data_IF_260906132546
#
_entry.id   IF_260906132546
#
_cell.length_a   1.000
_cell.length_b   1.000
_cell.length_c   1.000
_cell.angle_alpha   90.00
_cell.angle_beta   90.00
_cell.angle_gamma   90.00
#
_symmetry.space_group_name_H-M   'P 1'
#
loop_
_entity.id
_entity.type
_entity.pdbx_description
1 polymer ?
#
# COMPACT_ATOMS: atom_id res chain seq x y z
N UNK A 1 5.40 25.15 -27.09
CA UNK A 1 5.48 24.09 -25.93
C UNK A 1 6.59 24.54 -24.79
N UNK A 2 6.98 25.46 -24.28
CA UNK A 2 7.93 25.80 -23.46
C UNK A 2 6.52 27.06 -22.80
N UNK A 3 6.24 28.03 -23.29
CA UNK A 3 5.20 29.17 -23.01
C UNK A 3 4.32 28.28 -22.20
N UNK A 4 3.70 27.57 -22.99
CA UNK A 4 2.47 26.71 -22.29
C UNK A 4 2.87 26.49 -20.74
N UNK A 5 3.64 25.80 -20.32
CA UNK A 5 3.94 25.70 -18.90
C UNK A 5 4.49 26.74 -18.11
N UNK A 6 5.06 27.64 -18.57
CA UNK A 6 5.28 28.66 -17.69
C UNK A 6 3.75 29.36 -17.66
N UNK A 7 2.61 29.65 -18.07
CA UNK A 7 1.60 30.34 -17.99
C UNK A 7 0.85 29.55 -16.64
N UNK A 8 1.11 27.55 -17.00
CA UNK A 8 0.02 26.88 -16.39
C UNK A 8 0.61 27.38 -15.10
N UNK A 9 2.34 27.40 -15.06
CA UNK A 9 2.97 27.11 -13.54
C UNK A 9 2.67 28.71 -12.74
N UNK A 10 2.40 29.71 -13.48
CA UNK A 10 2.30 30.78 -12.70
C UNK A 10 0.75 31.06 -12.36
N UNK A 11 -0.21 30.41 -12.43
CA UNK A 11 -1.37 30.17 -11.85
C UNK A 11 -1.80 30.01 -10.40
N UNK A 12 -0.35 28.87 -10.08
CA UNK A 12 -0.65 28.46 -8.32
C UNK A 12 0.19 28.88 -7.54
N UNK A 13 0.01 29.24 -6.50
CA UNK A 13 0.87 29.54 -5.74
C UNK A 13 1.11 28.18 -5.05
N UNK A 14 2.33 27.93 -5.13
CA UNK A 14 3.39 26.61 -5.17
C UNK A 14 3.34 26.35 -3.43
N UNK A 15 3.35 27.52 -2.80
CA UNK A 15 3.76 27.21 -1.16
C UNK A 15 2.35 27.03 -0.72
N UNK A 16 1.39 27.17 -1.12
CA UNK A 16 0.05 27.31 -0.63
C UNK A 16 -0.35 26.06 -0.81
N UNK A 17 0.20 25.95 -2.17
CA UNK A 17 -0.62 24.45 -2.36
C UNK A 17 0.45 23.42 -1.33
N UNK A 18 1.23 23.83 -1.49
CA UNK A 18 2.06 22.49 -0.07
C UNK A 18 1.89 22.47 0.46
N UNK A 19 1.19 23.93 1.33
CA UNK A 19 0.43 23.43 2.82
C UNK A 19 -0.76 22.63 2.87
N UNK A 20 -1.51 23.23 2.10
CA UNK A 20 -2.82 22.31 1.43
C UNK A 20 -2.40 21.07 1.16
N UNK A 21 -1.53 20.09 0.45
CA UNK A 21 -1.25 19.23 0.47
C UNK A 21 -1.42 18.51 2.03
N UNK A 22 -0.18 19.04 2.46
CA UNK A 22 0.43 18.63 4.39
C UNK A 22 -1.08 18.43 5.21
N UNK A 23 -2.12 19.39 5.23
CA UNK A 23 -2.91 19.70 5.74
C UNK A 23 -4.44 18.28 5.35
N UNK A 24 -5.04 18.43 3.82
CA UNK A 24 -5.04 17.17 3.52
C UNK A 24 -4.79 15.99 4.17
N UNK A 25 -3.53 15.61 3.94
CA UNK A 25 -2.91 14.47 4.81
C UNK A 25 -3.02 14.02 6.34
N UNK A 26 -2.82 15.51 6.74
CA UNK A 26 -3.34 15.54 8.57
C UNK A 26 -4.38 15.49 9.00
N UNK A 27 -5.60 15.85 7.77
CA UNK A 27 -6.99 15.65 8.02
C UNK A 27 -7.44 13.85 7.66
N UNK A 28 -6.96 13.50 6.44
CA UNK A 28 -6.87 12.00 6.34
C UNK A 28 -6.20 11.49 7.77
N UNK A 29 -5.49 11.55 8.39
CA UNK A 29 -4.77 10.17 9.12
C UNK A 29 -5.54 11.07 10.91
N UNK A 30 -6.25 12.02 10.68
CA UNK A 30 -7.07 12.73 11.76
C UNK A 30 -8.61 11.76 11.69
N UNK A 31 -8.93 11.98 10.62
CA UNK A 31 -10.39 11.76 10.44
C UNK A 31 -10.93 10.18 9.77
N UNK A 32 -9.88 9.87 8.99
CA UNK A 32 -9.77 8.90 8.29
C UNK A 32 -10.83 7.44 8.80
N UNK A 33 -10.78 6.90 8.28
CA UNK A 33 -11.54 5.42 8.63
C UNK A 33 -10.90 4.49 9.38
N UNK A 34 -10.88 3.83 10.88
CA UNK A 34 -10.07 3.24 11.57
C UNK A 34 -9.89 1.94 11.71
N UNK A 35 -12.07 1.99 11.32
CA UNK A 35 -11.57 0.30 10.90
C UNK A 35 -12.78 -0.11 10.05
N UNK A 36 -11.66 -0.84 9.42
CA UNK A 36 -12.14 -1.30 7.70
C UNK A 36 -13.13 -2.79 8.37
N UNK A 37 -14.11 -2.76 7.27
CA UNK A 37 -14.98 -4.18 7.86
C UNK A 37 -14.51 -4.75 6.62
N UNK A 38 -14.41 -6.32 6.67
CA UNK A 38 -14.47 -7.07 5.42
C UNK A 38 -15.47 -7.55 4.40
N UNK A 39 -16.45 -7.46 5.16
CA UNK A 39 -18.03 -7.44 4.34
C UNK A 39 -18.03 -5.60 3.79
N UNK A 40 -17.61 -4.84 3.52
CA UNK A 40 -17.33 -3.78 2.75
C UNK A 40 -16.22 -4.07 1.63
N UNK A 41 -15.54 -4.89 1.70
CA UNK A 41 -14.77 -5.09 0.53
C UNK A 41 -14.76 -5.90 -0.60
N UNK A 42 -14.85 -5.45 -2.14
CA UNK A 42 -15.01 -6.34 -2.73
C UNK A 42 -13.99 -7.35 -3.07
N UNK A 43 -13.95 -8.15 -3.15
CA UNK A 43 -13.31 -9.72 -3.67
C UNK A 43 -12.89 -9.26 -5.48
N UNK A 44 -11.82 -8.93 -5.53
CA UNK A 44 -11.10 -8.92 -6.58
C UNK A 44 -10.26 -9.93 -7.11
N UNK A 45 -10.45 -9.69 -8.75
CA UNK A 45 -9.71 -10.95 -9.39
C UNK A 45 -8.97 -10.12 -10.13
N UNK A 46 -7.47 -10.45 -9.62
CA UNK A 46 -6.51 -9.81 -10.13
C UNK A 46 -5.23 -10.82 -10.86
N UNK A 47 -4.24 -10.11 -11.57
CA UNK A 47 -3.13 -10.73 -11.83
C UNK A 47 -2.56 -11.70 -10.78
N UNK A 48 -2.72 -11.56 -9.44
CA UNK A 48 -2.14 -12.60 -8.45
C UNK A 48 -3.05 -13.24 -7.89
N UNK A 49 -4.18 -13.26 -8.13
CA UNK A 49 -5.37 -14.17 -8.03
C UNK A 49 -6.54 -13.11 -7.28
N UNK A 50 -7.32 -14.03 -6.31
CA UNK A 50 -8.41 -13.35 -5.57
C UNK A 50 -7.97 -12.77 -4.30
N UNK A 51 -8.22 -11.10 -4.24
CA UNK A 51 -7.71 -10.36 -3.24
C UNK A 51 -8.86 -9.38 -2.77
N UNK A 52 -8.94 -9.20 -1.25
CA UNK A 52 -9.34 -8.00 -0.87
C UNK A 52 -8.57 -6.85 -0.48
N UNK A 53 -8.61 -5.56 -0.72
CA UNK A 53 -7.48 -4.73 -0.12
C UNK A 53 -8.25 -3.73 0.65
N UNK A 54 -7.69 -3.68 2.15
CA UNK A 54 -7.68 -2.67 3.29
C UNK A 54 -7.08 -1.70 3.48
N UNK A 55 -6.55 -1.81 2.48
CA UNK A 55 -5.05 -0.34 2.60
C UNK A 55 -4.47 -0.66 1.02
N UNK A 56 -4.94 0.43 0.53
CA UNK A 56 -3.94 0.66 -1.06
C UNK A 56 -3.53 1.79 -1.29
N UNK A 57 -2.32 2.63 -2.07
CA UNK A 57 -2.10 4.01 -2.12
C UNK A 57 -2.81 5.14 -2.53
N UNK A 58 -4.06 4.10 -3.28
CA UNK A 58 -5.31 4.83 -3.88
C UNK A 58 -6.62 4.87 -3.48
N UNK A 59 -6.48 4.15 -1.58
CA UNK A 59 -7.73 4.33 -0.99
C UNK A 59 -7.59 5.67 -0.38
N UNK A 60 -8.15 6.77 0.06
CA UNK A 60 -7.87 7.58 -0.11
C UNK A 60 -8.70 8.03 1.92
N UNK A 61 -9.35 7.35 2.01
CA UNK A 61 -10.35 7.48 3.15
C UNK A 61 -10.09 6.72 4.12
N UNK A 62 -9.07 6.07 4.51
CA UNK A 62 -8.20 5.37 5.51
C UNK A 62 -7.25 5.98 6.50
N UNK A 63 -6.83 6.18 7.37
CA UNK A 63 -6.64 6.65 8.42
C UNK A 63 -4.78 6.47 8.25
N UNK A 64 -5.08 5.49 7.67
CA UNK A 64 -3.65 5.48 7.49
C UNK A 64 -2.91 4.71 5.72
N UNK A 65 -1.69 5.53 5.71
CA UNK A 65 -1.49 5.23 4.49
C UNK A 65 0.12 4.60 3.92
N UNK A 66 0.81 4.38 5.25
CA UNK A 66 1.57 4.28 4.85
C UNK A 66 2.32 2.60 4.73
N UNK A 67 1.07 1.98 4.50
CA UNK A 67 0.66 0.30 4.47
C UNK A 67 0.72 0.29 3.62
N UNK A 68 0.67 -0.97 2.43
CA UNK A 68 -0.59 -1.68 1.58
C UNK A 68 -0.84 -2.58 2.50
N UNK A 69 -2.02 -3.25 2.85
CA UNK A 69 -2.71 -4.58 3.72
C UNK A 69 -3.47 -5.21 2.77
N UNK A 70 -3.63 -6.51 2.80
CA UNK A 70 -4.61 -6.80 1.55
C UNK A 70 -4.43 -8.41 2.27
N UNK A 71 -5.98 -9.24 1.82
CA UNK A 71 -5.90 -10.60 2.02
C UNK A 71 -6.27 -11.16 0.57
N UNK A 72 -5.28 -12.32 0.68
CA UNK A 72 -5.05 -13.04 -0.63
C UNK A 72 -5.61 -14.27 -0.38
N UNK A 73 -6.74 -14.96 -1.27
CA UNK A 73 -7.23 -16.22 -1.49
C UNK A 73 -6.84 -16.84 -2.63
N UNK A 74 -6.34 -18.11 -2.37
CA UNK A 74 -5.57 -19.21 -3.48
C UNK A 74 -6.75 -20.28 -3.23
N UNK A 75 -7.54 -20.48 -4.12
CA UNK A 75 -8.12 -21.75 -4.52
C UNK A 75 -7.81 -23.16 -4.33
N UNK A 76 -8.86 -23.93 -4.23
CA UNK A 76 -7.92 -25.51 -3.89
C UNK A 76 -7.31 -26.10 -5.32
N UNK A 77 -5.57 -26.00 -4.75
CA UNK A 77 -4.52 -26.78 -5.54
C UNK A 77 -4.15 -26.04 -6.71
N UNK A 78 -4.70 -24.70 -6.61
CA UNK A 78 -3.98 -23.45 -7.17
C UNK A 78 -2.51 -22.83 -6.78
N UNK A 79 -2.31 -21.76 -7.45
CA UNK A 79 -1.75 -21.16 -7.23
C UNK A 79 -1.97 -19.34 -7.04
N UNK A 80 -1.00 -18.60 -7.20
CA UNK A 80 -0.66 -16.91 -7.03
C UNK A 80 -0.07 -16.85 -8.39
N UNK A 81 -0.39 -15.51 -9.03
CA UNK A 81 0.67 -14.73 -9.80
C UNK A 81 2.22 -15.30 -9.47
N UNK A 82 3.50 -14.94 -10.57
CA UNK A 82 4.61 -14.90 -9.88
C UNK A 82 4.73 -13.58 -9.86
N UNK A 83 5.47 -12.91 -9.14
CA UNK A 83 5.93 -11.79 -8.91
C UNK A 83 6.98 -11.37 -8.55
N UNK A 84 8.23 -10.49 -8.82
CA UNK A 84 9.54 -9.94 -8.52
C UNK A 84 9.43 -8.92 -8.05
N UNK A 85 9.52 -8.28 -6.62
CA UNK A 85 9.83 -6.75 -6.10
C UNK A 85 10.82 -6.98 -4.91
N UNK A 86 11.04 -5.88 -4.04
CA UNK A 86 12.13 -6.10 -3.35
C UNK A 86 11.90 -6.94 -2.24
N UNK A 87 11.12 -7.38 -2.15
CA UNK A 87 10.31 -7.85 -0.36
C UNK A 87 10.42 -7.28 0.50
N UNK A 88 10.04 -7.40 1.66
CA UNK A 88 10.16 -6.67 2.68
C UNK A 88 8.64 -6.83 3.66
N UNK A 89 7.62 -8.00 2.84
CA UNK A 89 6.43 -8.26 3.13
C UNK A 89 6.38 -9.43 3.95
N UNK A 90 5.34 -9.16 5.44
CA UNK A 90 5.13 -10.28 6.03
C UNK A 90 3.91 -10.62 5.75
N UNK A 91 3.02 -11.85 5.88
CA UNK A 91 2.30 -12.71 5.09
C UNK A 91 1.84 -13.49 6.70
N UNK A 92 0.73 -13.60 6.86
CA UNK A 92 0.04 -14.46 8.31
C UNK A 92 -1.28 -15.48 7.54
N UNK A 93 -0.72 -16.72 7.31
CA UNK A 93 -1.62 -17.83 6.87
C UNK A 93 -2.79 -17.82 8.12
N UNK A 94 -4.11 -17.01 7.63
CA UNK A 94 -5.12 -17.86 8.27
C UNK A 94 -5.92 -18.32 8.28
N UNK A 95 -5.92 -19.49 7.01
CA UNK A 95 -6.79 -20.64 6.24
C UNK A 95 -5.33 -21.52 5.45
N UNK A 96 -6.28 -22.58 5.45
CA UNK A 96 -5.50 -23.90 4.86
C UNK A 96 -3.93 -24.30 4.82
N UNK A 97 -3.22 -24.68 3.77
CA UNK A 97 -1.67 -24.96 3.67
C UNK A 97 -1.59 -25.19 2.29
N UNK A 98 -0.25 -24.69 2.29
CA UNK A 98 0.45 -24.78 0.90
C UNK A 98 1.87 -24.65 1.71
N UNK A 99 2.75 -23.66 0.37
CA UNK A 99 3.87 -22.89 0.34
C UNK A 99 4.68 -21.90 -0.33
N UNK A 100 5.14 -21.18 -0.15
CA UNK A 100 5.40 -20.11 -0.84
C UNK A 100 7.11 -20.63 -1.64
N UNK A 101 7.45 -20.47 -2.69
CA UNK A 101 8.61 -20.64 -3.06
C UNK A 101 9.34 -18.89 -3.12
N UNK A 102 10.66 -19.01 -2.55
CA UNK A 102 11.31 -17.92 -2.90
C UNK A 102 12.69 -18.09 -3.50
N UNK A 103 12.84 -17.08 -4.57
CA UNK A 103 13.88 -17.45 -5.47
C UNK A 103 13.82 -19.07 -5.78
N UNK A 104 12.91 -19.51 -6.00
CA UNK A 104 12.95 -21.45 -6.24
C UNK A 104 13.03 -21.85 -5.11
N UNK A 105 13.48 -21.44 -3.94
CA UNK A 105 13.29 -22.68 -2.76
C UNK A 105 11.99 -22.37 -2.18
N UNK A 106 11.42 -23.83 -1.61
CA UNK A 106 10.39 -23.82 -1.17
C UNK A 106 10.19 -23.89 0.19
N UNK A 107 8.55 -23.22 0.80
CA UNK A 107 9.17 -22.99 2.50
C UNK A 107 7.38 -22.90 2.33
N UNK A 108 7.45 -24.27 3.26
CA UNK A 108 5.78 -24.52 3.56
C UNK A 108 5.07 -24.09 4.60
N UNK A 109 3.87 -24.00 4.54
CA UNK A 109 3.38 -23.31 5.48
C UNK A 109 1.65 -23.82 6.00
N UNK A 110 0.78 -23.90 6.98
CA UNK A 110 -0.56 -24.06 7.58
C UNK A 110 -0.70 -22.71 8.35
N UNK A 111 -2.17 -22.52 8.22
CA UNK A 111 -2.56 -21.86 8.98
C UNK A 111 -2.11 -21.37 10.57
N UNK A 112 -2.18 -20.43 11.08
CA UNK A 112 -1.23 -19.88 12.07
C UNK A 112 0.29 -19.47 11.87
N UNK A 113 0.87 -19.90 10.63
CA UNK A 113 2.10 -19.25 10.24
C UNK A 113 2.22 -18.20 9.73
N UNK A 114 3.12 -17.53 10.06
CA UNK A 114 3.68 -16.85 9.51
C UNK A 114 5.00 -16.58 8.66
N UNK A 115 4.68 -16.06 7.17
CA UNK A 115 5.95 -15.88 6.10
C UNK A 115 6.15 -14.19 6.42
N UNK A 116 7.84 -14.65 6.28
CA UNK A 116 8.84 -12.78 5.99
C UNK A 116 9.60 -12.87 5.00
N UNK A 117 8.90 -12.52 4.05
CA UNK A 117 9.55 -12.32 2.56
C UNK A 117 11.01 -11.14 2.83
N UNK A 118 12.07 -11.85 2.48
CA UNK A 118 13.47 -11.17 3.17
C UNK A 118 13.84 -9.68 1.91
N UNK A 119 13.61 -9.10 2.69
CA UNK A 119 14.15 -7.42 1.88
C UNK A 119 15.74 -7.97 0.85
N UNK A 120 15.42 -7.39 -0.49
CA UNK A 120 16.87 -7.58 -0.89
C UNK A 120 16.92 -6.90 -2.24
N UNK A 121 18.19 -5.68 -2.16
CA UNK A 121 18.47 -5.20 -3.31
C UNK A 121 17.77 -5.30 -4.68
N UNK A 122 18.36 -6.55 -4.80
CA UNK A 122 17.97 -7.64 -6.38
C UNK A 122 16.86 -7.55 -6.52
N UNK A 123 15.89 -7.89 -5.59
CA UNK A 123 14.53 -7.65 -5.75
C UNK A 123 14.26 -9.64 -5.45
N UNK A 124 13.38 -10.39 -5.16
CA UNK A 124 13.40 -11.71 -4.78
C UNK A 124 12.31 -11.89 -5.87
N UNK A 125 11.97 -13.17 -6.40
CA UNK A 125 11.11 -13.74 -7.36
C UNK A 125 10.23 -14.49 -6.25
N UNK A 126 8.80 -14.48 -6.23
CA UNK A 126 8.03 -15.28 -4.79
C UNK A 126 6.65 -15.63 -6.18
N UNK A 127 6.13 -16.54 -5.09
CA UNK A 127 4.75 -17.58 -6.01
C UNK A 127 4.21 -17.92 -4.44
N UNK A 128 3.08 -18.41 -4.13
CA UNK A 128 2.24 -18.81 -3.53
C UNK A 128 1.72 -19.93 -4.12
N UNK A 129 1.53 -21.28 -3.08
CA UNK A 129 0.78 -22.66 -3.86
C UNK A 129 -0.19 -23.35 -2.88
N UNK A 130 -1.16 -22.92 -2.91
CA UNK A 130 -2.50 -24.44 -2.20
C UNK A 130 -2.31 -25.54 -2.31
N UNK A 131 -1.55 -26.36 -1.39
CA UNK A 131 -1.18 -27.73 -1.15
C UNK A 131 -3.02 -28.25 -1.26
N UNK A 132 -3.36 -28.07 -0.74
CA UNK A 132 -4.97 -28.74 -0.48
C UNK A 132 -5.87 -28.70 -1.77
N UNK A 133 -6.82 -29.92 -2.38
CA UNK A 133 -7.10 -30.30 -3.31
C UNK A 133 -8.45 -29.71 -2.99
N UNK A 134 -9.54 -29.43 -1.83
CA UNK A 134 -10.37 -29.44 -1.58
C UNK A 134 -11.10 -27.90 -0.91
N UNK A 135 -10.12 -27.51 0.11
CA UNK A 135 -9.71 -26.28 1.05
C UNK A 135 -8.93 -25.12 0.09
N UNK A 136 -9.47 -23.71 0.64
CA UNK A 136 -9.04 -22.64 -0.10
C UNK A 136 -7.94 -22.58 0.90
N UNK A 137 -7.03 -21.73 0.41
CA UNK A 137 -5.51 -21.49 1.48
C UNK A 137 -6.17 -20.17 1.55
N UNK A 138 -5.69 -18.76 2.59
CA UNK A 138 -6.14 -17.63 2.98
C UNK A 138 -4.90 -17.30 3.74
N UNK A 139 -4.35 -16.01 3.48
CA UNK A 139 -3.38 -15.31 4.29
C UNK A 139 -3.75 -13.55 4.14
N UNK A 140 -3.43 -12.96 5.06
CA UNK A 140 -3.21 -11.46 5.04
C UNK A 140 -1.67 -11.05 5.13
N UNK A 141 -1.57 -9.95 4.33
CA UNK A 141 -0.21 -9.58 4.27
C UNK A 141 -0.15 -8.14 4.39
N UNK A 142 0.72 -7.35 4.59
CA UNK A 142 1.21 -6.25 5.04
C UNK A 142 2.52 -5.66 4.27
N UNK A 143 2.89 -4.54 3.59
CA UNK A 143 4.48 -4.60 3.28
C UNK A 143 4.30 -2.94 3.12
N UNK A 144 5.17 -1.91 3.48
CA UNK A 144 5.41 -0.83 3.69
C UNK A 144 5.61 0.12 2.29
N UNK A 145 4.30 0.91 2.19
CA UNK A 145 3.93 1.67 1.25
C UNK A 145 5.15 2.95 1.15
N UNK A 146 6.01 2.83 0.57
CA UNK A 146 7.42 3.26 0.68
C UNK A 146 7.60 5.14 0.67
N UNK A 147 6.59 5.27 -0.38
CA UNK A 147 6.69 6.97 -1.12
C UNK A 147 6.00 7.70 0.18
N UNK A 148 5.01 6.87 0.85
CA UNK A 148 4.22 7.20 2.00
C UNK A 148 4.91 6.99 3.67
N UNK A 149 5.76 6.31 4.11
CA UNK A 149 6.08 6.01 4.78
C UNK A 149 7.48 6.60 5.21
N UNK A 150 8.04 7.10 4.43
CA UNK A 150 9.65 7.75 4.44
C UNK A 150 9.19 9.34 5.07
N UNK A 151 7.72 9.68 4.93
CA UNK A 151 6.92 11.51 5.15
C UNK A 151 6.31 11.34 6.48
N UNK A 152 7.19 11.94 7.14
CA UNK A 152 5.96 12.37 8.43
C UNK A 152 4.65 13.31 8.00
N UNK A 153 4.96 14.38 7.04
CA UNK A 153 3.80 15.02 6.93
C UNK A 153 3.96 15.42 5.17
N UNK A 154 3.54 15.00 4.41
CA UNK A 154 3.57 15.76 2.95
C UNK A 154 3.93 17.09 3.17
N UNK A 155 4.70 17.57 1.91
CA UNK A 155 5.20 18.77 2.14
C UNK A 155 6.37 18.85 3.53
N UNK A 156 7.02 17.92 4.08
CA UNK A 156 8.04 18.04 4.86
C UNK A 156 7.75 18.46 6.37
N UNK A 157 6.49 19.17 6.80
CA UNK A 157 6.17 18.62 7.99
C UNK A 157 6.35 19.89 8.37
N UNK A 158 6.12 21.09 7.59
CA UNK A 158 6.84 22.52 8.04
C UNK A 158 5.62 23.26 8.11
N UNK A 159 5.63 24.51 9.34
CA UNK A 159 4.35 25.34 9.64
C UNK A 159 4.71 26.83 9.23
N UNK A 160 3.95 27.37 8.61
CA UNK A 160 3.95 28.55 7.99
C UNK A 160 3.69 29.71 9.79
N UNK A 161 4.90 29.88 9.82
CA UNK A 161 4.42 31.29 11.20
C UNK A 161 4.25 32.72 10.68
N UNK A 162 5.15 32.97 9.95
CA UNK A 162 4.64 34.50 9.28
C UNK A 162 4.90 34.48 7.89
N UNK A 163 4.09 35.17 7.58
CA UNK A 163 3.90 35.65 5.94
C UNK A 163 5.01 36.56 5.84
N UNK A 164 5.67 36.41 4.08
CA UNK A 164 6.70 37.38 3.72
C UNK A 164 5.71 38.56 3.43
N UNK A 165 6.68 40.30 3.84
CA UNK A 165 5.67 41.35 3.06
C UNK A 165 5.11 41.71 2.22
N UNK A 166 5.99 40.48 1.35
CA UNK A 166 5.37 40.68 -0.29
C UNK A 166 4.55 39.86 -0.46
N UNK A 167 3.86 38.91 0.31
CA UNK A 167 2.59 38.14 -0.22
C UNK A 167 1.15 38.81 0.42
N UNK A 168 0.32 39.30 -0.45
CA UNK A 168 -0.58 40.00 0.03
C UNK A 168 -1.63 39.05 -0.62
N UNK A 169 -2.58 38.45 0.36
CA UNK A 169 -3.94 37.32 0.02
C UNK A 169 -4.53 38.36 -0.76
N UNK A 170 -4.66 37.88 -2.14
CA UNK A 170 -6.13 38.34 -2.49
C UNK A 170 -7.11 38.19 -2.19
N UNK A 171 -8.16 39.24 -1.30
CA UNK A 171 -9.14 39.52 -1.00
C UNK A 171 -10.41 39.00 -1.57
#
# INVERSE_FOLDING_TARGET
MAGDRKVKLAEVNHWDDLLAIRDRQREQYRDGIQVIKESELPLEVSRQGLMRWYLHPAIKDTCLSVLMFFQQEIPPGSRSGRLKFQGGQVMMITEGRGYTTIDGVKHPWKAGDVVNLPLRADGIIVQHFNSDQQQPAKFVAVEPNWVEGVSVDRGCGFEQLEDAPEYRRNA
#
